data_IF_034594475898
#
_entry.id   IF_034594475898
#
_cell.length_a   1.000
_cell.length_b   1.000
_cell.length_c   1.000
_cell.angle_alpha   90.00
_cell.angle_beta   90.00
_cell.angle_gamma   90.00
#
_symmetry.space_group_name_H-M   'P 1'
#
loop_
_entity.id
_entity.type
_entity.pdbx_description
1 polymer ?
#
# COMPACT_ATOMS: atom_id res chain seq x y z
N UNK A 1 12.53 6.71 10.26
CA UNK A 1 13.18 6.97 8.91
C UNK A 1 13.33 6.20 8.06
N UNK A 2 13.15 4.89 7.88
CA UNK A 2 13.29 3.70 7.05
C UNK A 2 12.04 3.77 6.47
N UNK A 3 10.92 3.87 6.83
CA UNK A 3 9.64 3.66 6.34
C UNK A 3 9.24 5.06 4.83
N UNK A 4 10.46 5.99 5.20
CA UNK A 4 10.17 7.13 4.18
C UNK A 4 11.14 6.74 3.22
N UNK A 5 12.40 6.19 3.31
CA UNK A 5 13.51 5.39 2.85
C UNK A 5 12.94 4.28 1.72
N UNK A 6 12.22 3.26 2.17
CA UNK A 6 11.63 2.00 1.41
C UNK A 6 10.54 2.57 0.34
N UNK A 7 9.46 3.49 0.76
CA UNK A 7 9.22 4.46 0.11
C UNK A 7 9.73 5.04 -1.26
N UNK A 8 10.60 5.76 -0.60
CA UNK A 8 11.50 6.53 -1.66
C UNK A 8 11.99 5.33 -3.31
N UNK A 9 12.57 4.30 -2.80
CA UNK A 9 13.14 3.27 -3.41
C UNK A 9 11.88 3.06 -4.38
N UNK A 10 10.82 2.23 -3.62
CA UNK A 10 9.58 2.25 -4.41
C UNK A 10 9.07 3.14 -5.29
N UNK A 11 9.08 4.63 -5.22
CA UNK A 11 8.63 5.23 -6.44
C UNK A 11 9.56 6.00 -7.51
N UNK A 12 10.72 5.39 -7.15
CA UNK A 12 12.14 5.73 -7.58
C UNK A 12 12.31 5.29 -9.32
N UNK A 13 13.32 5.64 -10.04
CA UNK A 13 12.86 5.02 -11.72
C UNK A 13 13.88 4.05 -11.50
N UNK A 14 14.90 3.40 -10.53
CA UNK A 14 15.82 2.50 -10.84
C UNK A 14 14.81 1.40 -11.39
N UNK A 15 15.99 0.27 -12.04
CA UNK A 15 15.89 -0.59 -12.36
C UNK A 15 15.33 -1.79 -11.79
N UNK A 16 14.43 -2.97 -11.92
CA UNK A 16 13.86 -3.83 -11.11
C UNK A 16 14.99 -4.88 -10.64
N UNK A 17 15.89 -5.24 -10.91
CA UNK A 17 16.90 -5.88 -10.50
C UNK A 17 17.74 -5.19 -8.85
N UNK A 18 17.75 -3.83 -9.22
CA UNK A 18 17.98 -2.77 -8.03
C UNK A 18 17.01 -2.75 -6.64
N UNK A 19 16.00 -2.41 -6.75
CA UNK A 19 15.22 -2.45 -6.54
C UNK A 19 14.39 -4.18 -5.82
N UNK A 20 14.86 -5.03 -6.58
CA UNK A 20 14.97 -6.37 -5.54
C UNK A 20 16.24 -6.24 -4.99
N UNK A 21 17.22 -6.47 -5.39
CA UNK A 21 18.24 -6.01 -4.30
C UNK A 21 18.47 -5.00 -2.95
N UNK A 22 17.71 -3.97 -3.18
CA UNK A 22 17.61 -3.26 -2.11
C UNK A 22 16.18 -3.81 -0.86
N UNK A 23 14.86 -3.91 -1.37
CA UNK A 23 13.94 -4.23 -0.99
C UNK A 23 13.51 -5.72 -0.09
N UNK A 24 14.01 -6.60 -1.66
CA UNK A 24 13.78 -8.24 -1.16
C UNK A 24 13.02 -8.39 -2.68
N UNK A 25 12.97 -9.70 -3.06
CA UNK A 25 12.29 -10.01 -4.59
C UNK A 25 10.71 -10.10 -4.11
N UNK A 26 9.83 -9.57 -3.31
CA UNK A 26 8.39 -9.81 -3.28
C UNK A 26 8.38 -8.08 -3.14
N UNK A 27 9.02 -7.35 -3.61
CA UNK A 27 8.68 -5.54 -2.81
C UNK A 27 7.17 -5.30 -3.63
N UNK A 28 7.02 -5.67 -4.49
CA UNK A 28 5.42 -5.43 -5.29
C UNK A 28 4.56 -6.09 -4.88
N UNK A 29 4.61 -6.96 -4.05
CA UNK A 29 3.56 -7.70 -3.01
C UNK A 29 3.09 -6.46 -1.82
N UNK A 30 1.40 -6.45 -1.87
CA UNK A 30 1.10 -5.70 -0.57
C UNK A 30 1.33 -6.12 0.78
N UNK A 31 0.78 -4.85 1.35
CA UNK A 31 1.35 -4.91 2.43
C UNK A 31 2.18 -5.88 3.43
N UNK A 32 2.39 -6.48 4.45
CA UNK A 32 3.63 -7.30 4.54
C UNK A 32 4.03 -8.19 3.57
N UNK A 33 3.39 -8.71 2.94
CA UNK A 33 3.97 -9.70 2.13
C UNK A 33 4.94 -8.78 1.12
N UNK A 34 5.32 -7.63 0.91
CA UNK A 34 6.11 -7.04 0.06
C UNK A 34 7.03 -6.32 0.90
N UNK A 35 7.32 -6.86 2.57
CA UNK A 35 8.08 -6.28 3.15
C UNK A 35 8.98 -6.97 3.87
N UNK A 36 10.89 -6.97 3.40
CA UNK A 36 11.35 -7.77 4.12
C UNK A 36 11.79 -6.91 5.27
N UNK A 37 11.69 -7.27 6.15
CA UNK A 37 12.65 -6.34 7.39
C UNK A 37 14.00 -6.49 7.51
N UNK A 38 14.81 -7.04 7.18
CA UNK A 38 15.99 -7.69 7.40
C UNK A 38 16.66 -6.57 6.15
N UNK A 39 16.06 -5.97 5.35
CA UNK A 39 16.54 -4.99 4.33
C UNK A 39 16.01 -3.70 4.23
N UNK A 40 14.82 -3.39 4.91
CA UNK A 40 13.88 -1.97 4.99
C UNK A 40 14.49 -1.64 6.28
N UNK A 41 14.04 -2.33 7.33
CA UNK A 41 14.48 -1.84 8.70
C UNK A 41 12.96 -1.31 9.42
N UNK A 42 11.98 -2.08 8.50
CA UNK A 42 10.72 -1.51 8.92
C UNK A 42 9.64 -2.30 9.09
N UNK A 43 9.30 -2.26 10.29
CA UNK A 43 8.90 -3.57 11.48
C UNK A 43 7.45 -3.74 10.24
N UNK A 44 6.85 -5.25 10.51
CA UNK A 44 6.22 -5.82 9.93
C UNK A 44 4.49 -5.13 10.19
N UNK A 45 4.22 -5.01 11.55
CA UNK A 45 3.48 -4.60 12.40
C UNK A 45 2.68 -2.79 11.62
N UNK A 46 4.09 -2.39 11.45
CA UNK A 46 3.89 -0.83 10.32
C UNK A 46 3.13 -1.11 9.26
N UNK A 47 3.53 -1.90 9.02
CA UNK A 47 3.33 -2.03 6.88
C UNK A 47 1.78 -2.24 7.78
N UNK A 48 1.86 -3.72 7.97
CA UNK A 48 0.50 -4.36 8.35
C UNK A 48 -0.89 -3.14 8.69
N UNK A 49 -0.33 -2.05 9.63
CA UNK A 49 -1.51 -1.38 9.99
C UNK A 49 -1.70 -0.15 9.15
N UNK A 50 -0.66 0.55 8.18
CA UNK A 50 -0.86 1.03 7.11
C UNK A 50 -1.88 0.58 5.98
N UNK A 51 -1.72 -0.72 5.62
CA UNK A 51 -2.38 -1.38 4.62
C UNK A 51 -3.70 -1.68 4.72
N UNK A 52 -3.94 -2.35 6.64
CA UNK A 52 -5.12 -2.34 6.99
C UNK A 52 -5.96 -0.86 6.91
N UNK A 53 -5.25 0.09 7.07
CA UNK A 53 -6.24 1.62 7.25
C UNK A 53 -6.47 1.90 5.98
N UNK A 54 -5.07 2.05 4.74
CA UNK A 54 -5.78 2.07 3.40
C UNK A 54 -7.11 1.32 2.70
N UNK A 55 -6.82 -0.30 3.03
CA UNK A 55 -8.23 -1.21 3.27
C UNK A 55 -9.65 -0.57 3.35
N UNK A 56 -9.40 -0.09 4.93
CA UNK A 56 -10.63 0.04 5.33
C UNK A 56 -11.11 1.38 4.60
N UNK A 57 -10.35 2.79 4.45
CA UNK A 57 -10.36 3.94 3.79
C UNK A 57 -11.09 3.88 2.20
N UNK A 58 -10.90 2.89 2.00
CA UNK A 58 -11.17 2.40 0.55
C UNK A 58 -12.38 1.88 0.43
N UNK A 59 -12.44 0.83 1.90
CA UNK A 59 -13.79 0.55 1.87
C UNK A 59 -15.39 1.62 2.08
N UNK A 60 -15.23 2.41 2.85
CA UNK A 60 -15.72 3.54 2.86
C UNK A 60 -15.82 4.25 1.76
N UNK A 61 -15.03 4.47 1.06
CA UNK A 61 -15.06 5.17 -0.05
C UNK A 61 -16.43 4.64 -1.04
N UNK A 62 -15.99 3.10 -1.09
CA UNK A 62 -16.53 1.99 -2.27
C UNK A 62 -18.01 2.22 -1.23
N UNK A 63 -18.65 2.03 -0.54
CA UNK A 63 -20.01 2.31 0.58
C UNK A 63 -20.64 3.67 0.24
N UNK A 64 -19.55 4.42 0.26
CA UNK A 64 -20.28 6.10 0.26
C UNK A 64 -20.34 6.36 -1.47
N UNK A 65 -19.74 5.70 -2.14
CA UNK A 65 -20.54 5.84 -3.74
C UNK A 65 -21.76 5.31 -4.20
N UNK A 66 -21.65 3.74 -3.84
CA UNK A 66 -22.70 3.09 -4.19
C UNK A 66 -24.12 3.93 -3.55
N UNK A 67 -24.30 4.22 -2.18
CA UNK A 67 -25.18 4.99 -1.58
C UNK A 67 -25.46 5.93 -2.43
N UNK A 68 -24.33 6.88 -2.74
CA UNK A 68 -24.55 7.97 -3.29
C UNK A 68 -25.03 7.68 -4.98
N UNK A 69 -25.31 6.35 -5.66
CA UNK A 69 -25.30 6.61 -6.82
C UNK A 69 -27.28 5.95 -7.08
N UNK A 70 -27.35 4.83 -6.02
CA UNK A 70 -29.22 4.79 -5.48
C UNK A 70 -29.60 5.72 -5.12
N UNK A 71 -29.32 6.74 -4.69
CA UNK A 71 -29.75 8.15 -3.94
C UNK A 71 -30.21 8.93 -5.09
N UNK A 72 -29.40 9.10 -6.20
CA UNK A 72 -29.36 10.13 -7.46
C UNK A 72 -30.42 9.03 -8.59
N UNK A 73 -30.12 7.78 -8.28
CA UNK A 73 -31.58 6.83 -9.26
C UNK A 73 -32.67 6.83 -8.63
N UNK A 74 -33.02 6.99 -7.45
CA UNK A 74 -34.16 7.39 -6.67
C UNK A 74 -34.64 9.18 -6.74
N UNK A 75 -34.13 9.51 -7.22
CA UNK A 75 -33.95 11.09 -7.45
C UNK A 75 -34.55 11.63 -9.01
N UNK A 76 -34.27 10.40 -10.02
CA UNK A 76 -34.32 10.82 -11.68
C UNK A 76 -35.62 9.91 -11.83
#
# INVERSE_FOLDING_TARGET
MCEIARNSVLMSGYPDEVKKAWLGTNYKEAGIAGNDICRSNVPNIRIGHRYDVLCEELHLLKVAYHSRQEVILFHL
#
